data_IF_141415293690
#
_entry.id   IF_141415293690
#
_cell.length_a   1.000
_cell.length_b   1.000
_cell.length_c   1.000
_cell.angle_alpha   90.00
_cell.angle_beta   90.00
_cell.angle_gamma   90.00
#
_symmetry.space_group_name_H-M   'P 1'
#
loop_
_entity.id
_entity.type
_entity.pdbx_description
1 polymer ?
#
# COMPACT_ATOMS: atom_id res chain seq x y z
N UNK A 1 -33.14 9.19 35.70
CA UNK A 1 -33.08 8.17 35.57
C UNK A 1 -32.58 6.78 35.84
N UNK A 2 -33.34 6.20 36.00
CA UNK A 2 -32.23 4.72 36.95
C UNK A 2 -31.03 4.41 36.88
N UNK A 3 -30.15 4.57 37.36
CA UNK A 3 -29.13 3.54 37.28
C UNK A 3 -28.42 2.93 35.93
N UNK A 4 -29.58 1.68 36.33
CA UNK A 4 -29.38 0.35 35.76
C UNK A 4 -29.95 0.61 33.92
N UNK A 5 -30.90 1.86 33.50
CA UNK A 5 -31.24 1.78 32.60
C UNK A 5 -30.04 2.71 31.76
N UNK A 6 -28.75 3.41 32.59
CA UNK A 6 -27.75 4.12 31.93
C UNK A 6 -27.21 3.01 31.83
N UNK A 7 -26.96 1.44 32.40
CA UNK A 7 -25.32 0.63 32.47
C UNK A 7 -26.57 -0.04 30.92
N UNK A 8 -27.38 -0.25 31.26
CA UNK A 8 -28.09 -1.06 29.78
C UNK A 8 -28.21 -0.10 28.62
N UNK A 9 -27.86 0.96 28.48
CA UNK A 9 -27.62 1.81 26.81
C UNK A 9 -26.43 1.75 26.75
N UNK A 10 -25.24 2.26 27.95
CA UNK A 10 -23.98 1.78 27.78
C UNK A 10 -23.37 0.56 26.89
N UNK A 11 -23.99 -1.03 27.52
CA UNK A 11 -23.47 -1.49 27.41
C UNK A 11 -23.97 -2.29 25.73
N UNK A 12 -25.24 -2.20 25.07
CA UNK A 12 -26.10 -2.04 23.81
C UNK A 12 -24.77 -1.23 23.07
N UNK A 13 -24.70 0.08 23.57
CA UNK A 13 -23.70 0.66 22.52
C UNK A 13 -22.26 -0.06 22.38
N UNK A 14 -21.78 -0.48 23.67
CA UNK A 14 -20.32 -0.94 23.91
C UNK A 14 -20.48 -2.32 22.65
N UNK A 15 -21.49 -3.07 22.91
CA UNK A 15 -21.84 -3.82 21.88
C UNK A 15 -21.90 -4.30 20.62
N UNK A 16 -22.53 -2.73 19.99
CA UNK A 16 -22.55 -2.23 18.50
C UNK A 16 -21.30 -2.13 18.29
N UNK A 17 -20.89 -1.33 19.01
CA UNK A 17 -19.57 -0.64 18.64
C UNK A 17 -18.37 -1.89 18.16
N UNK A 18 -18.42 -2.93 19.24
CA UNK A 18 -17.58 -4.33 19.01
C UNK A 18 -18.53 -5.20 17.70
N UNK A 19 -19.61 -5.24 17.37
CA UNK A 19 -19.87 -5.79 16.36
C UNK A 19 -19.78 -5.32 15.19
N UNK A 20 -19.69 -3.71 15.11
CA UNK A 20 -19.70 -3.01 13.86
C UNK A 20 -17.78 -2.72 13.44
N UNK A 21 -16.82 -2.86 14.51
CA UNK A 21 -15.38 -2.84 14.45
C UNK A 21 -15.28 -4.54 13.97
N UNK A 22 -15.81 -5.25 14.23
CA UNK A 22 -15.64 -7.08 14.11
C UNK A 22 -16.07 -6.55 12.53
N UNK A 23 -16.76 -6.43 11.45
CA UNK A 23 -17.53 -6.43 10.22
C UNK A 23 -16.88 -5.78 9.13
N UNK A 24 -16.59 -4.50 10.04
CA UNK A 24 -15.04 -3.47 9.47
C UNK A 24 -13.76 -4.83 9.14
N UNK A 25 -13.62 -5.01 10.55
CA UNK A 25 -12.21 -6.06 10.27
C UNK A 25 -12.47 -7.38 9.42
N UNK A 26 -13.50 -8.14 9.11
CA UNK A 26 -13.63 -9.21 8.29
C UNK A 26 -13.43 -8.54 6.76
N UNK A 27 -13.42 -7.10 6.41
CA UNK A 27 -13.01 -6.18 5.28
C UNK A 27 -11.89 -6.15 4.90
N UNK A 28 -10.62 -6.38 5.24
CA UNK A 28 -10.02 -6.28 4.91
C UNK A 28 -8.62 -7.12 3.64
N UNK A 29 -9.95 -6.84 2.74
CA UNK A 29 -9.20 -7.02 1.24
C UNK A 29 -8.18 -6.48 0.73
N UNK A 30 -7.56 -6.84 0.03
CA UNK A 30 -6.33 -5.86 -1.24
C UNK A 30 -6.28 -6.38 -2.54
N UNK A 31 -6.42 -5.90 -3.73
CA UNK A 31 -6.07 -6.36 -4.90
C UNK A 31 -5.22 -5.64 -5.65
N UNK A 32 -4.40 -6.54 -6.55
CA UNK A 32 -3.28 -6.59 -7.32
C UNK A 32 -3.93 -5.45 -8.23
N UNK A 33 -3.48 -4.39 -8.88
CA UNK A 33 -3.58 -3.55 -10.08
C UNK A 33 -2.87 -4.02 -10.72
N UNK A 34 -2.93 -4.81 -12.08
CA UNK A 34 -2.16 -4.86 -12.82
C UNK A 34 -2.41 -3.81 -14.18
N UNK A 35 -1.68 -3.30 -14.84
CA UNK A 35 -1.32 -2.48 -15.97
C UNK A 35 -1.01 -3.12 -17.46
N UNK A 36 -0.46 -4.44 -17.35
CA UNK A 36 -0.33 -4.73 -18.59
C UNK A 36 -1.74 -5.32 -19.52
N UNK A 37 -2.19 -4.66 -20.29
CA UNK A 37 -3.57 -4.57 -21.13
C UNK A 37 -3.55 -3.43 -21.94
N UNK A 38 -4.45 -3.24 -23.14
CA UNK A 38 -5.07 -2.55 -23.71
C UNK A 38 -6.07 -2.01 -24.17
N UNK A 39 -7.20 -2.46 -23.04
CA UNK A 39 -8.23 -1.75 -22.90
C UNK A 39 -8.76 -1.77 -21.68
N UNK A 40 -7.78 -1.49 -20.37
CA UNK A 40 -8.01 -0.84 -19.25
C UNK A 40 -8.56 0.46 -18.79
N UNK A 41 -9.37 0.53 -17.66
CA UNK A 41 -9.76 1.88 -17.79
C UNK A 41 -8.76 2.76 -17.04
N UNK A 42 -9.12 3.97 -17.12
CA UNK A 42 -8.10 4.90 -16.43
C UNK A 42 -7.78 4.96 -15.28
N UNK A 43 -6.61 5.12 -13.96
CA UNK A 43 -6.70 5.00 -13.31
C UNK A 43 -7.76 5.63 -12.37
N UNK A 44 -8.20 6.93 -12.72
CA UNK A 44 -8.87 7.53 -11.28
C UNK A 44 -10.18 6.52 -11.84
N UNK A 45 -10.56 6.19 -12.80
CA UNK A 45 -11.91 5.42 -12.75
C UNK A 45 -11.46 3.64 -11.86
N UNK A 46 -10.60 3.13 -12.05
CA UNK A 46 -9.86 2.02 -11.07
C UNK A 46 -9.53 2.43 -9.59
N UNK A 47 -9.76 3.56 -8.88
CA UNK A 47 -9.31 4.29 -7.82
C UNK A 47 -10.75 4.65 -7.24
N UNK A 48 -11.93 4.64 -8.36
CA UNK A 48 -13.53 4.94 -8.18
C UNK A 48 -13.75 3.61 -7.70
N UNK A 49 -13.49 2.64 -8.80
CA UNK A 49 -13.86 1.05 -8.23
C UNK A 49 -13.72 0.57 -6.97
N UNK A 50 -12.33 1.01 -7.02
CA UNK A 50 -11.75 -0.08 -5.27
C UNK A 50 -12.36 1.31 -4.54
N UNK A 51 -13.07 2.48 -4.30
CA UNK A 51 -13.99 3.02 -2.97
C UNK A 51 -15.02 2.34 -3.51
N UNK A 52 -16.04 2.39 -4.58
CA UNK A 52 -17.06 1.54 -4.66
C UNK A 52 -17.18 0.54 -4.18
N UNK A 53 -16.36 -1.19 -4.20
CA UNK A 53 -16.47 -1.91 -3.33
C UNK A 53 -15.52 -2.09 -2.38
N UNK A 54 -15.39 -1.06 -1.49
CA UNK A 54 -14.67 -0.70 -0.56
C UNK A 54 -13.62 -2.26 -0.32
N UNK A 55 -12.21 -1.28 -1.46
CA UNK A 55 -11.57 -2.27 -1.33
C UNK A 55 -10.04 -1.51 -0.72
N UNK A 56 -10.05 -1.77 0.62
CA UNK A 56 -8.82 -0.60 1.61
C UNK A 56 -7.51 -0.51 0.83
N UNK A 57 -7.05 -1.64 0.00
CA UNK A 57 -5.58 -2.06 -0.01
C UNK A 57 -4.95 -2.06 -1.53
N UNK A 58 -4.13 -1.60 -2.25
CA UNK A 58 -3.49 -1.52 -3.62
C UNK A 58 -2.55 -1.86 -3.41
N UNK A 59 -2.31 -3.55 -4.69
CA UNK A 59 -0.63 -3.15 -4.88
C UNK A 59 -0.35 -3.26 -6.32
N UNK A 60 0.78 -1.92 -6.59
CA UNK A 60 1.08 -2.04 -7.80
C UNK A 60 2.43 -2.48 -7.89
N UNK A 61 2.89 -2.77 -9.05
CA UNK A 61 3.93 -3.39 -9.10
C UNK A 61 5.40 -3.09 -9.78
N UNK A 62 5.28 -1.65 -9.85
CA UNK A 62 5.95 -0.42 -10.30
C UNK A 62 5.42 0.67 -10.11
N UNK A 63 6.36 1.79 -9.61
CA UNK A 63 5.99 3.17 -9.43
C UNK A 63 5.28 4.04 -10.87
N UNK A 64 4.54 3.69 -11.56
CA UNK A 64 3.60 4.73 -12.46
C UNK A 64 2.79 5.38 -11.61
N UNK A 65 3.39 7.22 -12.92
CA UNK A 65 3.03 7.65 -11.87
C UNK A 65 1.38 8.35 -12.02
N UNK A 66 0.62 7.86 -13.29
CA UNK A 66 -0.53 8.52 -13.45
C UNK A 66 -1.48 7.42 -12.29
N UNK A 67 -1.22 6.22 -11.93
CA UNK A 67 -1.90 5.53 -11.01
C UNK A 67 -1.33 6.45 -9.21
N UNK A 68 -0.41 6.70 -9.10
CA UNK A 68 0.06 7.45 -8.01
C UNK A 68 -0.59 8.60 -8.09
N UNK A 69 -0.35 9.13 -9.02
CA UNK A 69 -1.36 10.74 -8.94
C UNK A 69 -3.44 10.63 -8.88
N UNK A 70 -3.49 9.64 -8.99
CA UNK A 70 -4.87 9.16 -9.30
C UNK A 70 -5.31 8.64 -7.75
N UNK A 71 -4.30 8.01 -6.83
CA UNK A 71 -4.21 7.68 -5.60
C UNK A 71 -4.18 8.71 -4.25
N UNK A 72 -3.70 9.64 -4.85
CA UNK A 72 -3.61 10.82 -4.21
C UNK A 72 -5.20 11.41 -2.85
N UNK A 73 -4.91 11.33 -2.05
CA UNK A 73 -6.45 11.66 -1.16
C UNK A 73 -7.26 10.11 -1.02
N UNK A 74 -6.66 9.31 -1.70
CA UNK A 74 -7.90 8.37 -1.84
C UNK A 74 -8.47 7.01 -0.59
N UNK A 75 -7.02 7.61 0.27
CA UNK A 75 -7.32 6.68 1.66
C UNK A 75 -6.94 5.07 1.55
N UNK A 76 -6.63 4.90 0.54
CA UNK A 76 -6.34 3.63 -0.37
C UNK A 76 -5.50 3.41 0.36
N UNK A 77 -4.17 2.07 1.48
CA UNK A 77 -3.61 1.47 1.49
C UNK A 77 -2.88 1.10 0.36
N UNK A 78 -1.64 1.84 0.16
CA UNK A 78 -0.48 1.31 -1.29
C UNK A 78 0.23 0.72 -0.74
N UNK A 79 0.52 -0.84 -1.49
CA UNK A 79 2.30 -1.42 -1.61
C UNK A 79 2.67 -1.44 -3.18
N UNK A 80 3.84 -0.77 -3.20
CA UNK A 80 4.94 0.02 -4.48
C UNK A 80 5.86 -1.28 -4.07
N UNK A 81 5.61 -1.64 -5.14
CA UNK A 81 6.72 -2.94 -6.25
C UNK A 81 7.84 -1.46 -6.76
N UNK A 82 9.17 -1.85 -6.21
CA UNK A 82 10.53 -1.88 -7.19
C UNK A 82 10.40 -2.97 -8.27
N UNK A 83 10.07 -2.57 -9.49
CA UNK A 83 10.71 -3.55 -10.49
C UNK A 83 11.76 -4.23 -10.39
N UNK A 84 11.64 -5.49 -11.35
CA UNK A 84 13.02 -6.33 -11.33
C UNK A 84 14.34 -5.76 -12.11
N UNK A 85 14.09 -5.01 -12.80
CA UNK A 85 15.35 -4.12 -13.65
C UNK A 85 15.89 -3.20 -12.98
N UNK A 86 15.20 -2.56 -11.74
CA UNK A 86 16.07 -1.63 -10.97
C UNK A 86 16.85 -2.55 -9.94
N UNK A 87 16.39 -3.58 -9.37
CA UNK A 87 16.78 -3.98 -8.24
C UNK A 87 18.54 -3.95 -8.46
N UNK A 88 19.40 -4.40 -9.44
CA UNK A 88 21.12 -4.28 -9.05
C UNK A 88 21.19 -2.83 -9.28
N UNK A 89 20.84 -1.99 -9.23
CA UNK A 89 20.82 -0.27 -9.37
C UNK A 89 21.07 -0.23 -7.68
N UNK A 90 19.25 -0.16 -7.42
CA UNK A 90 19.15 -0.13 -5.73
C UNK A 90 19.79 -0.79 -4.81
N UNK A 91 20.30 -2.12 -5.18
CA UNK A 91 20.93 -2.80 -4.29
C UNK A 91 22.49 -2.55 -4.09
N UNK A 92 23.24 -1.63 -5.43
CA UNK A 92 24.31 -1.48 -5.17
C UNK A 92 24.81 -0.22 -4.79
N UNK A 93 23.86 0.76 -4.49
CA UNK A 93 24.42 1.64 -3.51
C UNK A 93 23.36 2.66 -2.33
N UNK A 94 23.41 3.06 -1.15
CA UNK A 94 22.15 3.53 -0.89
C UNK A 94 21.81 5.12 -1.37
N UNK A 95 22.81 5.68 -2.14
CA UNK A 95 22.68 6.87 -2.96
C UNK A 95 21.61 6.68 -4.08
N UNK A 96 21.69 5.76 -4.41
CA UNK A 96 20.66 5.28 -5.69
C UNK A 96 19.33 4.73 -4.88
N UNK A 97 19.54 3.85 -3.95
CA UNK A 97 18.28 3.75 -2.98
C UNK A 97 17.58 4.98 -2.91
N UNK A 98 18.17 5.91 -2.65
CA UNK A 98 17.55 6.91 -2.27
C UNK A 98 17.11 8.01 -3.02
N UNK A 99 18.16 7.98 -4.52
CA UNK A 99 17.16 8.74 -5.30
C UNK A 99 16.21 7.81 -6.62
N UNK A 100 15.90 6.61 -5.84
CA UNK A 100 14.95 5.92 -6.28
C UNK A 100 13.80 6.40 -5.21
N UNK A 101 14.11 6.59 -4.16
CA UNK A 101 12.75 7.04 -3.56
C UNK A 101 12.52 8.86 -3.51
N UNK A 102 13.25 9.16 -3.52
CA UNK A 102 13.41 10.55 -3.93
C UNK A 102 12.42 10.78 -5.39
N UNK A 103 12.68 10.06 -6.66
CA UNK A 103 11.60 10.28 -7.55
C UNK A 103 10.67 9.61 -7.40
N UNK A 104 9.94 8.26 -6.51
CA UNK A 104 9.27 7.40 -6.52
C UNK A 104 8.35 7.54 -5.59
N UNK A 105 8.28 7.49 -4.50
CA UNK A 105 7.80 7.52 -3.11
C UNK A 105 7.59 9.17 -2.39
N UNK A 106 8.98 10.06 -2.60
CA UNK A 106 8.78 11.03 -2.00
C UNK A 106 7.47 12.03 -2.12
N UNK A 107 7.67 12.14 -3.21
CA UNK A 107 6.37 13.07 -4.26
C UNK A 107 5.18 13.16 -3.71
N UNK A 108 4.87 11.81 -3.32
CA UNK A 108 3.52 11.43 -2.81
C UNK A 108 3.00 10.93 -1.69
N UNK A 109 3.91 10.93 -0.33
CA UNK A 109 4.11 10.14 0.77
C UNK A 109 2.86 11.41 1.69
N UNK A 110 2.59 12.30 1.38
CA UNK A 110 2.01 13.26 1.94
C UNK A 110 0.39 12.93 2.30
N UNK A 111 0.14 12.45 0.46
CA UNK A 111 -0.82 11.77 0.20
C UNK A 111 -1.34 10.95 -0.05
N UNK A 112 -0.44 10.13 -0.06
CA UNK A 112 -0.75 8.67 -0.06
C UNK A 112 -0.68 7.62 0.89
N UNK A 113 -1.05 6.76 1.85
CA UNK A 113 -0.67 5.84 2.68
C UNK A 113 0.17 4.78 2.05
N UNK A 114 1.44 4.58 2.23
CA UNK A 114 2.42 3.79 1.71
C UNK A 114 2.59 2.62 2.54
N UNK A 115 2.28 1.64 3.04
CA UNK A 115 2.08 0.41 3.43
C UNK A 115 3.45 -0.15 3.45
N UNK A 116 3.76 -0.86 2.10
CA UNK A 116 5.00 -1.50 1.88
C UNK A 116 5.59 -0.87 0.82
N UNK A 117 7.06 -1.41 0.77
CA UNK A 117 7.85 -1.21 -0.53
C UNK A 117 8.29 -2.52 -0.81
N UNK A 118 8.16 -3.53 -1.61
CA UNK A 118 8.12 -4.93 -2.36
C UNK A 118 9.65 -4.61 -3.18
N UNK A 119 10.65 -5.11 -2.79
CA UNK A 119 12.05 -5.60 -3.34
C UNK A 119 11.77 -6.61 -4.60
N UNK A 120 11.52 -6.34 -5.72
CA UNK A 120 10.76 -7.08 -6.90
C UNK A 120 9.28 -8.00 -6.47
N UNK A 121 9.64 -8.97 -7.73
CA UNK A 121 8.24 -9.77 -8.07
C UNK A 121 9.07 -11.05 -8.17
N UNK A 122 9.17 -12.12 -7.69
CA UNK A 122 9.23 -13.81 -8.26
C UNK A 122 10.62 -13.86 -8.11
N UNK A 123 11.53 -13.30 -7.89
CA UNK A 123 13.00 -12.89 -8.00
C UNK A 123 14.01 -14.26 -7.07
N UNK A 124 12.97 -14.88 -6.39
CA UNK A 124 14.11 -16.07 -5.55
C UNK A 124 13.24 -17.31 -6.11
N UNK A 125 13.57 -18.34 -6.80
CA UNK A 125 15.13 -18.03 -6.33
C UNK A 125 16.09 -17.93 -7.96
N UNK A 126 15.35 -16.80 -8.54
CA UNK A 126 15.92 -16.36 -9.74
C UNK A 126 17.31 -15.59 -9.74
N UNK A 127 17.69 -15.48 -10.71
CA UNK A 127 19.25 -15.09 -10.56
C UNK A 127 19.04 -13.50 -10.14
N UNK A 128 18.01 -12.72 -9.91
CA UNK A 128 17.95 -11.52 -9.54
C UNK A 128 17.90 -11.78 -8.17
N UNK A 129 17.68 -12.83 -7.37
CA UNK A 129 17.73 -13.00 -5.86
C UNK A 129 18.61 -12.51 -5.06
N UNK A 130 20.11 -12.43 -5.02
CA UNK A 130 20.68 -11.73 -5.00
C UNK A 130 21.05 -10.30 -4.62
N UNK A 131 20.30 -9.52 -5.42
CA UNK A 131 19.53 -8.07 -5.56
C UNK A 131 18.73 -7.88 -4.37
N UNK A 132 17.62 -8.68 -3.75
CA UNK A 132 16.74 -8.33 -3.36
C UNK A 132 17.30 -7.86 -1.50
N UNK A 133 18.02 -8.66 -0.76
CA UNK A 133 18.64 -8.22 0.12
C UNK A 133 19.26 -6.64 0.19
N UNK A 134 19.89 -6.45 -0.55
CA UNK A 134 20.73 -4.95 -1.10
C UNK A 134 19.93 -3.95 -0.91
N UNK A 135 18.86 -4.56 -1.90
CA UNK A 135 17.37 -2.91 -1.95
C UNK A 135 16.48 -3.34 -1.07
N UNK A 136 16.54 -3.81 0.01
CA UNK A 136 15.56 -3.73 1.23
C UNK A 136 16.34 -2.90 2.34
N UNK A 137 17.66 -2.98 2.35
CA UNK A 137 18.60 -2.73 3.49
C UNK A 137 18.69 -0.96 3.60
N UNK A 138 18.86 -0.21 2.64
CA UNK A 138 19.18 1.21 2.28
C UNK A 138 17.88 1.94 3.45
N UNK A 139 16.99 1.39 3.32
CA UNK A 139 15.88 2.03 4.69
C UNK A 139 15.88 1.81 5.99
N UNK A 140 16.66 0.65 6.27
CA UNK A 140 16.82 0.63 8.08
C UNK A 140 18.14 1.88 8.51
N UNK A 141 19.40 2.03 7.56
CA UNK A 141 20.30 2.86 7.94
C UNK A 141 20.12 4.31 8.43
N UNK A 142 18.76 4.73 7.63
CA UNK A 142 18.41 6.48 8.07
C UNK A 142 18.08 6.59 9.13
N UNK A 143 17.67 6.01 10.08
CA UNK A 143 16.93 5.71 11.12
C UNK A 143 17.38 5.55 12.30
N UNK A 144 18.69 5.18 12.44
CA UNK A 144 19.76 4.57 13.49
C UNK A 144 20.56 5.24 13.83
#
# INVERSE_FOLDING_TARGET
MAPALMILILSIVASLHYHIRIAIALSDIGVNYGMVGDNLPSPETVVQLYKKYSIGKIRLFDPNPDALNALRGSGIDVTLGIRNQDLPSIASSVDLAKAWFDANVQPYITDINFQYITAGNEVVPGDLAQYVFGSTFPWHCQNA
#
